data_IF_149509075295
#
_entry.id   IF_149509075295
#
_cell.length_a   1.000
_cell.length_b   1.000
_cell.length_c   1.000
_cell.angle_alpha   90.00
_cell.angle_beta   90.00
_cell.angle_gamma   90.00
#
_symmetry.space_group_name_H-M   'P 1'
#
loop_
_entity.id
_entity.type
_entity.pdbx_description
1 polymer ?
#
# COMPACT_ATOMS: atom_id res chain seq x y z
N UNK A 1 -5.71 35.17 -26.14
CA UNK A 1 -6.34 33.95 -26.21
C UNK A 1 -6.16 33.26 -24.51
N UNK A 2 -7.26 33.23 -24.02
CA UNK A 2 -7.28 33.02 -22.81
C UNK A 2 -7.42 31.33 -22.59
N UNK A 3 -6.57 30.24 -21.82
CA UNK A 3 -6.33 29.12 -21.45
C UNK A 3 -7.52 29.12 -20.63
N UNK A 4 -8.47 28.68 -20.53
CA UNK A 4 -9.71 28.36 -19.58
C UNK A 4 -8.80 27.15 -19.23
N UNK A 5 -8.30 27.18 -17.83
CA UNK A 5 -8.19 25.86 -16.96
C UNK A 5 -9.38 25.10 -16.86
N UNK A 6 -10.00 24.28 -17.62
CA UNK A 6 -10.81 23.99 -17.89
C UNK A 6 -10.96 22.67 -16.78
N UNK A 7 -11.39 22.91 -15.61
CA UNK A 7 -11.44 21.78 -14.56
C UNK A 7 -12.38 20.53 -15.01
N UNK A 8 -12.28 19.16 -15.54
CA UNK A 8 -13.11 18.30 -15.60
C UNK A 8 -14.06 18.35 -14.96
N UNK A 9 -13.98 18.31 -13.58
CA UNK A 9 -14.78 18.38 -12.88
C UNK A 9 -16.91 19.48 -13.40
N UNK A 10 -16.10 20.93 -13.58
CA UNK A 10 -16.64 21.54 -14.14
C UNK A 10 -17.72 21.55 -15.16
N UNK A 11 -16.96 20.98 -15.93
CA UNK A 11 -17.75 20.84 -17.36
C UNK A 11 -18.65 19.80 -16.92
N UNK A 12 -18.36 18.62 -16.56
CA UNK A 12 -19.31 17.29 -16.41
C UNK A 12 -20.20 18.29 -15.25
N UNK A 13 -20.25 18.71 -14.24
CA UNK A 13 -21.27 19.66 -13.87
C UNK A 13 -22.18 20.28 -14.88
N UNK A 14 -21.57 21.21 -15.51
CA UNK A 14 -22.39 21.96 -16.47
C UNK A 14 -23.32 21.05 -17.10
N UNK A 15 -22.64 19.95 -17.94
CA UNK A 15 -23.39 18.95 -19.08
C UNK A 15 -24.50 18.84 -17.97
N UNK A 16 -24.04 17.88 -17.07
CA UNK A 16 -25.10 17.20 -15.64
C UNK A 16 -26.70 18.10 -15.56
N UNK A 17 -26.01 19.56 -15.63
CA UNK A 17 -27.28 20.64 -15.29
C UNK A 17 -27.93 20.88 -16.27
N UNK A 18 -27.42 20.62 -17.27
CA UNK A 18 -28.47 21.12 -18.82
C UNK A 18 -29.24 20.12 -19.34
N UNK A 19 -28.83 18.64 -18.44
CA UNK A 19 -29.50 17.17 -18.88
C UNK A 19 -30.50 16.60 -17.77
N UNK A 20 -31.15 18.12 -16.76
CA UNK A 20 -32.07 17.72 -15.63
C UNK A 20 -32.86 16.52 -16.07
N UNK A 21 -32.96 15.15 -15.59
CA UNK A 21 -33.90 14.17 -16.02
C UNK A 21 -34.83 14.45 -14.76
N UNK A 22 -36.00 14.43 -14.74
CA UNK A 22 -37.71 14.79 -13.74
C UNK A 22 -37.25 13.42 -13.06
N UNK A 23 -36.91 13.65 -11.42
CA UNK A 23 -36.55 12.24 -10.53
C UNK A 23 -35.39 11.57 -10.05
N UNK A 24 -34.59 12.64 -10.83
CA UNK A 24 -32.81 11.89 -10.82
C UNK A 24 -32.50 13.31 -9.70
N UNK A 25 -31.28 12.82 -8.63
CA UNK A 25 -30.97 13.69 -8.04
C UNK A 25 -29.50 13.82 -8.67
N UNK A 26 -29.32 14.58 -9.27
CA UNK A 26 -28.42 15.29 -9.80
C UNK A 26 -27.15 15.77 -8.36
N UNK A 27 -27.07 16.18 -7.27
CA UNK A 27 -26.53 16.54 -6.75
C UNK A 27 -25.78 15.32 -5.87
N UNK A 28 -26.55 14.24 -5.92
CA UNK A 28 -26.03 12.85 -5.27
C UNK A 28 -25.10 12.57 -6.53
N UNK A 29 -25.23 12.73 -7.64
CA UNK A 29 -24.04 11.80 -8.95
C UNK A 29 -23.18 13.01 -8.78
N UNK A 30 -22.98 13.63 -8.65
CA UNK A 30 -21.86 14.58 -8.74
C UNK A 30 -21.15 14.55 -7.27
N UNK A 31 -21.65 14.36 -5.87
CA UNK A 31 -21.24 13.50 -4.82
C UNK A 31 -20.42 12.53 -4.94
N UNK A 32 -21.30 11.40 -5.94
CA UNK A 32 -20.73 10.33 -5.58
C UNK A 32 -19.63 10.16 -6.74
N UNK A 33 -19.45 10.63 -7.41
CA UNK A 33 -18.44 10.80 -8.48
C UNK A 33 -17.50 11.38 -7.75
N UNK A 34 -17.30 12.85 -6.62
CA UNK A 34 -16.40 13.02 -5.54
C UNK A 34 -15.83 11.88 -5.03
N UNK A 35 -16.78 10.83 -4.20
CA UNK A 35 -16.32 10.40 -3.51
C UNK A 35 -15.06 9.15 -4.13
N UNK A 36 -15.79 8.43 -5.44
CA UNK A 36 -14.82 7.78 -6.35
C UNK A 36 -13.83 8.16 -6.65
N UNK A 37 -13.36 9.78 -6.98
CA UNK A 37 -11.90 9.91 -6.54
C UNK A 37 -11.39 9.88 -5.75
N UNK A 38 -12.01 9.99 -4.13
CA UNK A 38 -11.10 10.45 -2.77
C UNK A 38 -11.05 8.87 -3.09
N UNK A 39 -11.93 7.73 -3.28
CA UNK A 39 -11.47 6.67 -3.19
C UNK A 39 -10.17 6.05 -3.85
N UNK A 40 -9.73 6.72 -5.31
CA UNK A 40 -8.91 6.45 -5.93
C UNK A 40 -7.47 7.20 -5.44
N UNK A 41 -7.41 8.22 -4.55
CA UNK A 41 -6.36 9.00 -3.71
C UNK A 41 -6.31 8.53 -2.63
N UNK A 42 -7.18 7.54 -2.07
CA UNK A 42 -6.68 6.96 -0.58
C UNK A 42 -6.17 5.60 -1.57
N UNK A 43 -6.59 5.04 -2.41
CA UNK A 43 -5.83 3.34 -3.01
C UNK A 43 -4.58 3.68 -2.82
N UNK A 44 -4.32 5.13 -3.86
CA UNK A 44 -2.81 5.75 -4.50
C UNK A 44 -1.94 5.57 -3.09
N UNK A 45 -2.51 6.40 -2.25
CA UNK A 45 -1.77 7.03 -0.57
C UNK A 45 -1.44 5.41 -0.05
N UNK A 46 -2.41 4.41 0.03
CA UNK A 46 -1.92 3.32 0.72
C UNK A 46 -0.96 2.34 0.01
N UNK A 47 -0.76 2.41 -1.32
CA UNK A 47 0.15 2.15 -2.31
C UNK A 47 1.48 2.77 -2.13
N UNK A 48 1.34 4.03 -2.16
CA UNK A 48 2.70 4.81 -1.65
C UNK A 48 3.54 4.39 -0.12
N UNK A 49 2.33 4.71 0.65
CA UNK A 49 2.47 3.94 1.93
C UNK A 49 3.66 2.90 2.31
N UNK A 50 2.74 2.10 1.38
CA UNK A 50 3.56 0.21 1.39
C UNK A 50 4.58 0.38 1.12
N UNK A 51 4.60 1.18 -0.41
CA UNK A 51 6.17 1.03 -1.14
C UNK A 51 7.14 1.72 0.11
N UNK A 52 6.89 2.55 0.64
CA UNK A 52 7.90 3.51 1.68
C UNK A 52 8.09 2.11 3.13
N UNK A 53 7.19 1.72 3.37
CA UNK A 53 7.33 0.54 4.29
C UNK A 53 8.20 -0.62 3.80
N UNK A 54 7.81 -1.41 2.12
CA UNK A 54 9.41 -2.06 2.14
C UNK A 54 10.54 -1.32 1.93
N UNK A 55 10.20 -0.53 1.25
CA UNK A 55 12.32 0.59 1.39
C UNK A 55 12.57 0.33 2.96
N UNK A 56 11.87 0.89 3.86
CA UNK A 56 12.54 1.14 5.28
C UNK A 56 12.96 -0.57 5.41
N UNK A 57 11.94 -1.54 5.10
CA UNK A 57 12.22 -2.79 6.02
C UNK A 57 13.68 -3.05 4.74
N UNK A 58 13.87 -2.97 4.04
CA UNK A 58 15.20 -3.37 3.09
C UNK A 58 16.41 -2.91 3.53
N UNK A 59 16.28 -1.31 4.16
CA UNK A 59 16.90 -0.41 4.23
C UNK A 59 17.62 -1.23 6.31
N UNK A 60 16.99 -1.86 7.02
CA UNK A 60 16.90 -2.72 7.95
C UNK A 60 17.60 -3.81 8.00
N UNK A 61 16.96 -4.28 7.08
CA UNK A 61 17.45 -5.88 6.63
C UNK A 61 19.20 -5.70 6.33
N UNK A 62 19.55 -4.72 5.74
CA UNK A 62 20.70 -4.15 5.23
C UNK A 62 21.43 -4.08 6.43
N UNK A 63 20.88 -2.58 7.23
CA UNK A 63 21.48 -2.73 8.71
C UNK A 63 21.81 -3.52 9.50
N UNK A 64 21.16 -4.68 9.63
CA UNK A 64 21.04 -5.77 10.18
C UNK A 64 22.11 -6.59 9.59
N UNK A 65 22.40 -6.97 8.35
CA UNK A 65 23.76 -7.47 7.78
C UNK A 65 24.90 -7.40 8.09
N UNK A 66 24.65 -6.21 7.69
CA UNK A 66 26.05 -5.01 8.52
C UNK A 66 26.34 -5.09 9.71
N UNK A 67 25.94 -4.75 10.97
CA UNK A 67 25.90 -5.26 12.00
C UNK A 67 26.74 -6.89 12.10
N UNK A 68 26.15 -7.75 11.47
CA UNK A 68 26.33 -9.13 12.21
C UNK A 68 27.57 -9.14 11.39
N UNK A 69 27.90 -8.93 9.93
CA UNK A 69 29.14 -9.19 9.54
C UNK A 69 30.53 -8.20 10.52
N UNK A 70 30.66 -6.66 10.95
CA UNK A 70 30.76 -6.44 12.13
C UNK A 70 31.05 -7.17 13.35
N UNK A 71 30.16 -7.60 13.86
CA UNK A 71 30.41 -8.16 14.86
C UNK A 71 31.44 -10.10 14.54
N UNK A 72 31.07 -10.52 13.39
CA UNK A 72 31.29 -11.71 13.22
C UNK A 72 33.22 -11.28 13.25
N UNK A 73 33.53 -9.89 12.38
CA UNK A 73 34.88 -10.03 12.21
C UNK A 73 35.34 -9.16 13.46
N UNK A 74 34.90 -8.93 14.91
CA UNK A 74 35.58 -8.83 16.06
C UNK A 74 35.34 -9.85 16.59
N UNK A 75 34.75 -10.91 16.56
CA UNK A 75 34.92 -12.22 17.13
C UNK A 75 36.35 -13.01 16.83
N UNK A 76 36.58 -12.87 15.24
CA UNK A 76 37.61 -12.69 14.70
C UNK A 76 38.87 -12.64 15.35
N UNK A 77 38.80 -10.99 15.41
CA UNK A 77 40.21 -10.10 15.50
C UNK A 77 40.08 -10.71 17.12
N UNK A 78 39.06 -10.77 17.97
CA UNK A 78 39.62 -11.19 19.21
C UNK A 78 39.97 -12.74 19.78
N UNK A 79 40.78 -13.31 18.27
CA UNK A 79 41.44 -14.39 18.75
C UNK A 79 40.80 -15.49 18.76
N UNK A 80 39.63 -15.80 17.92
CA UNK A 80 39.01 -17.37 17.53
C UNK A 80 39.65 -17.62 16.05
N UNK A 81 41.13 -18.53 16.47
CA UNK A 81 41.70 -18.94 15.17
C UNK A 81 40.96 -20.58 15.20
N UNK A 82 40.61 -20.68 13.56
CA UNK A 82 40.61 -21.60 12.49
C UNK A 82 40.56 -23.27 13.26
N UNK A 83 39.60 -22.99 14.23
CA UNK A 83 39.53 -24.94 15.12
C UNK A 83 38.22 -24.91 15.49
N UNK A 84 36.96 -24.67 14.23
CA UNK A 84 35.56 -24.02 14.50
C UNK A 84 35.33 -25.59 15.21
N UNK A 85 34.44 -25.43 17.31
CA UNK A 85 33.54 -26.09 17.65
C UNK A 85 32.46 -25.98 16.63
N UNK A 86 32.40 -27.60 16.24
CA UNK A 86 30.89 -27.76 15.28
C UNK A 86 29.93 -27.43 15.72
N UNK A 87 29.71 -27.52 17.16
CA UNK A 87 28.44 -26.53 17.28
C UNK A 87 27.96 -25.16 17.12
N UNK A 88 28.86 -24.47 17.24
CA UNK A 88 29.00 -23.11 17.02
C UNK A 88 29.02 -22.72 15.79
N UNK A 89 29.75 -23.36 14.14
CA UNK A 89 28.85 -23.23 13.00
C UNK A 89 27.63 -23.77 12.83
N UNK A 90 27.36 -24.68 13.18
CA UNK A 90 25.95 -25.35 13.08
C UNK A 90 24.91 -24.25 13.65
N UNK A 91 25.11 -23.49 14.71
CA UNK A 91 24.10 -22.15 15.64
C UNK A 91 24.23 -21.07 14.52
N UNK A 92 25.46 -20.77 13.68
CA UNK A 92 25.53 -19.43 13.05
C UNK A 92 24.53 -19.79 11.63
N UNK A 93 25.05 -20.77 11.25
CA UNK A 93 23.98 -21.56 10.14
C UNK A 93 22.66 -21.65 10.24
N UNK A 94 22.23 -21.82 11.34
CA UNK A 94 20.97 -22.37 11.87
C UNK A 94 20.42 -20.48 11.74
N UNK A 95 20.64 -19.79 12.74
CA UNK A 95 20.57 -18.70 12.74
C UNK A 95 20.48 -17.40 11.59
N UNK A 96 21.07 -18.02 10.53
CA UNK A 96 20.97 -16.73 9.36
C UNK A 96 20.05 -17.67 8.90
N UNK A 97 19.67 -18.90 8.71
CA UNK A 97 18.79 -19.32 7.95
C UNK A 97 17.15 -19.24 8.10
N UNK A 98 17.69 -19.02 9.58
CA UNK A 98 16.18 -18.41 10.60
C UNK A 98 15.73 -17.06 10.00
N UNK A 99 16.89 -16.20 9.79
CA UNK A 99 16.78 -14.75 9.64
C UNK A 99 16.31 -14.52 8.56
N UNK A 100 17.21 -15.33 7.50
CA UNK A 100 16.51 -15.06 6.57
C UNK A 100 15.43 -15.48 5.92
N UNK A 101 15.00 -16.88 6.35
CA UNK A 101 13.42 -17.15 7.04
C UNK A 101 12.45 -15.95 7.31
N UNK A 102 12.61 -15.47 7.87
CA UNK A 102 11.81 -14.19 8.89
C UNK A 102 11.56 -13.09 8.21
N UNK A 103 12.72 -12.74 7.19
CA UNK A 103 12.97 -11.49 6.25
C UNK A 103 12.22 -11.45 5.36
N UNK A 104 12.04 -13.03 4.75
CA UNK A 104 11.08 -13.54 3.35
C UNK A 104 9.86 -13.41 3.55
N UNK A 105 9.56 -13.76 4.85
CA UNK A 105 8.00 -13.89 5.36
C UNK A 105 7.27 -12.25 5.39
N UNK A 106 8.40 -11.42 6.36
CA UNK A 106 8.30 -10.21 6.45
C UNK A 106 7.86 -9.43 5.14
N UNK A 107 8.89 -9.38 4.09
CA UNK A 107 8.51 -9.17 2.96
C UNK A 107 7.03 -9.50 2.21
N UNK A 108 6.97 -10.82 2.19
CA UNK A 108 5.82 -11.23 1.95
C UNK A 108 4.35 -10.74 2.23
N UNK A 109 4.28 -10.92 3.47
CA UNK A 109 3.66 -10.21 4.30
C UNK A 109 2.64 -9.01 4.11
N UNK A 110 4.40 -7.99 4.11
CA UNK A 110 3.78 -6.05 3.42
C UNK A 110 3.36 -6.19 2.30
N UNK A 111 4.02 -6.88 0.93
CA UNK A 111 3.80 -7.01 -0.30
C UNK A 111 1.54 -7.55 -0.12
N UNK A 112 1.20 -8.89 -0.08
CA UNK A 112 -0.19 -9.28 0.63
C UNK A 112 -0.80 -7.71 1.30
N UNK A 113 -0.27 -7.58 2.12
CA UNK A 113 -1.20 -6.11 2.42
C UNK A 113 -1.35 -5.23 2.02
N UNK A 114 -0.66 -4.99 2.13
CA UNK A 114 -0.67 -3.99 0.34
C UNK A 114 -1.45 -3.96 -0.85
N UNK A 115 -1.56 -5.15 -1.49
CA UNK A 115 -2.64 -5.43 -2.04
C UNK A 115 -3.90 -5.95 -1.42
N UNK A 116 -4.37 -6.31 -0.37
CA UNK A 116 -5.47 -6.40 0.64
C UNK A 116 -5.46 -5.11 0.45
N UNK A 117 -5.15 -3.89 1.28
CA UNK A 117 -5.61 -2.63 1.40
C UNK A 117 -6.09 -1.74 0.18
N UNK A 118 -5.36 -1.98 -0.69
CA UNK A 118 -5.67 -1.28 -1.77
C UNK A 118 -7.58 -1.91 -2.77
N UNK A 119 -7.39 -3.12 -2.17
CA UNK A 119 -8.50 -3.90 -2.72
C UNK A 119 -9.86 -3.69 -1.77
N UNK A 120 -9.51 -3.99 -0.36
CA UNK A 120 -10.57 -3.17 0.29
C UNK A 120 -11.19 -1.53 0.25
N UNK A 121 -10.25 -0.94 -0.47
CA UNK A 121 -10.77 0.10 -0.62
C UNK A 121 -11.34 0.62 -2.01
N UNK A 122 -11.30 0.30 -2.95
CA UNK A 122 -11.37 0.25 -4.24
C UNK A 122 -13.32 -1.18 -3.83
N UNK A 123 -13.03 -1.98 -3.07
CA UNK A 123 -14.59 -3.14 -2.67
C UNK A 123 -15.62 -2.14 -1.84
N UNK A 124 -14.61 -1.49 -1.24
CA UNK A 124 -16.17 -0.97 0.20
C UNK A 124 -16.81 0.49 -1.09
N UNK A 125 -15.72 0.97 -1.95
CA UNK A 125 -16.79 2.07 -3.07
C UNK A 125 -17.21 1.71 -4.22
N UNK A 126 -17.24 0.67 -4.51
CA UNK A 126 -18.09 -0.31 -5.56
C UNK A 126 -19.22 -0.33 -4.44
N UNK A 127 -19.33 -0.87 -2.96
CA UNK A 127 -20.58 -1.34 -2.47
C UNK A 127 -21.34 0.05 -2.15
N UNK A 128 -20.32 0.51 -1.64
CA UNK A 128 -21.35 2.29 -1.30
C UNK A 128 -22.16 2.60 -3.03
N UNK A 129 -20.88 2.50 -3.89
CA UNK A 129 -21.79 2.74 -5.50
C UNK A 129 -23.21 2.29 -5.94
N UNK A 130 -23.18 0.72 -5.01
CA UNK A 130 -23.93 0.04 -5.42
C UNK A 130 -25.59 0.51 -4.38
N UNK A 131 -24.94 1.18 -3.22
CA UNK A 131 -26.36 1.55 -2.14
C UNK A 131 -26.48 3.09 -3.11
N UNK A 132 -25.73 3.59 -3.48
CA UNK A 132 -26.16 4.88 -3.86
C UNK A 132 -26.73 4.84 -5.07
N UNK A 133 -26.93 4.15 -6.33
CA UNK A 133 -27.58 3.23 -7.29
C UNK A 133 -29.13 2.88 -6.78
N UNK A 134 -28.77 2.03 -5.65
CA UNK A 134 -30.11 1.61 -4.98
C UNK A 134 -31.21 3.02 -4.71
N UNK A 135 -30.29 3.72 -3.98
CA UNK A 135 -31.40 5.30 -3.23
C UNK A 135 -31.90 5.55 -4.95
N UNK A 136 -31.11 6.18 -6.02
CA UNK A 136 -31.30 6.79 -6.78
C UNK A 136 -32.72 5.99 -7.55
N UNK A 137 -32.67 5.11 -7.51
CA UNK A 137 -33.47 4.54 -7.91
C UNK A 137 -34.90 4.18 -7.28
N UNK A 138 -34.99 4.48 -5.87
CA UNK A 138 -35.74 4.21 -4.74
C UNK A 138 -37.21 6.02 -5.07
N UNK A 139 -38.42 5.64 -5.38
CA UNK A 139 -39.44 7.21 -5.94
C UNK A 139 -39.57 7.49 -4.21
N UNK A 140 -38.89 8.83 -4.37
CA UNK A 140 -39.46 9.84 -3.22
C UNK A 140 -40.71 9.16 -2.53
#
# INVERSE_FOLDING_TARGET
MATETTTPFADVTKLIQQFKVPGVDMAQIIESRRKDMEALVEANKATYEAMQALARRQTEILTQAMQEIQESTKALAAGGSAGADLAKQTELVRGGYQKALADTKSLAEMARKSQTDAMDIITQRATQSLEEMKKLMQPN
#
